data_IF_076063816290
#
_entry.id   IF_076063816290
#
_cell.length_a   1.000
_cell.length_b   1.000
_cell.length_c   1.000
_cell.angle_alpha   90.00
_cell.angle_beta   90.00
_cell.angle_gamma   90.00
#
_symmetry.space_group_name_H-M   'P 1'
#
loop_
_entity.id
_entity.type
_entity.pdbx_description
1 polymer ?
#
# COMPACT_ATOMS: atom_id res chain seq x y z
N UNK A 1 -13.48 13.09 10.12
CA UNK A 1 -12.42 13.47 9.92
C UNK A 1 -11.77 14.20 8.92
N UNK A 2 -11.57 14.95 8.51
CA UNK A 2 -10.35 15.33 7.60
C UNK A 2 -9.34 14.57 6.93
N UNK A 3 -9.58 14.72 5.28
CA UNK A 3 -8.74 13.41 5.01
C UNK A 3 -7.06 13.86 4.83
N UNK A 4 -6.81 15.32 5.39
CA UNK A 4 -5.74 15.71 5.95
C UNK A 4 -5.31 14.87 6.68
N UNK A 5 -6.01 14.65 7.86
CA UNK A 5 -5.50 14.24 9.13
C UNK A 5 -4.84 12.98 9.36
N UNK A 6 -5.03 12.01 8.24
CA UNK A 6 -4.78 10.79 8.28
C UNK A 6 -3.91 10.42 7.18
N UNK A 7 -3.74 11.39 5.95
CA UNK A 7 -3.01 10.91 5.13
C UNK A 7 -1.48 11.34 5.80
N UNK A 8 -0.80 10.69 6.71
CA UNK A 8 0.83 10.80 7.15
C UNK A 8 1.98 10.31 6.92
N UNK A 9 2.88 10.31 6.46
CA UNK A 9 4.64 9.94 6.15
C UNK A 9 4.44 8.79 7.36
N UNK A 10 5.40 7.81 6.85
CA UNK A 10 5.93 6.37 8.05
C UNK A 10 7.31 6.17 7.80
N UNK A 11 7.72 5.06 8.52
CA UNK A 11 9.02 4.53 7.98
C UNK A 11 8.73 3.28 7.63
N UNK A 12 9.16 3.18 6.51
CA UNK A 12 8.86 1.47 5.96
C UNK A 12 9.09 0.41 6.99
N UNK A 13 8.85 -0.60 7.59
CA UNK A 13 9.19 -1.74 9.25
C UNK A 13 9.95 -2.89 7.93
N UNK A 14 9.65 -2.65 6.34
CA UNK A 14 10.89 -3.69 5.64
C UNK A 14 11.88 -3.31 5.28
N UNK A 15 11.89 -2.12 4.35
CA UNK A 15 13.57 -1.95 4.01
C UNK A 15 13.96 -0.12 4.41
N UNK A 16 12.91 0.23 5.52
CA UNK A 16 13.99 1.07 6.60
C UNK A 16 13.63 2.67 5.99
N UNK A 17 13.15 3.20 4.80
CA UNK A 17 12.95 4.34 3.58
C UNK A 17 11.86 4.99 4.69
N UNK A 18 11.85 6.30 4.39
CA UNK A 18 10.71 7.61 4.98
C UNK A 18 9.84 7.31 3.77
N UNK A 19 8.95 7.21 3.93
CA UNK A 19 7.52 7.38 3.23
C UNK A 19 6.95 8.63 3.16
N UNK A 20 6.84 9.37 2.62
CA UNK A 20 5.81 10.26 2.45
C UNK A 20 4.24 10.60 1.94
N UNK A 21 3.59 10.98 2.95
CA UNK A 21 2.05 11.18 2.70
C UNK A 21 2.01 11.71 1.09
N UNK A 22 1.01 11.21 0.48
CA UNK A 22 0.51 11.40 -1.05
C UNK A 22 -0.37 12.92 -1.08
N UNK A 23 0.66 13.37 -1.97
CA UNK A 23 -0.07 14.96 -2.55
C UNK A 23 -1.10 15.05 -3.22
N UNK A 24 -1.96 14.03 -3.18
CA UNK A 24 -2.83 13.58 -5.15
C UNK A 24 -4.38 13.90 -4.19
N UNK A 25 -4.33 13.30 -2.59
CA UNK A 25 -5.83 13.70 -2.38
C UNK A 25 -6.48 12.02 -1.62
N UNK A 26 -5.46 11.08 -2.05
CA UNK A 26 -5.24 9.72 -1.59
C UNK A 26 -4.74 9.11 -0.31
N UNK A 27 -4.89 8.10 0.14
CA UNK A 27 -4.28 7.46 0.98
C UNK A 27 -3.15 6.56 0.66
N UNK A 28 -1.73 6.47 1.30
CA UNK A 28 -0.93 5.37 0.78
C UNK A 28 -0.57 4.07 1.94
N UNK A 29 -1.00 3.35 1.56
CA UNK A 29 -1.15 1.99 2.31
C UNK A 29 0.35 1.15 2.38
N UNK A 30 1.27 1.47 1.42
CA UNK A 30 1.75 0.78 0.91
C UNK A 30 3.59 1.55 0.81
N UNK A 31 4.99 0.83 0.76
CA UNK A 31 5.94 1.57 0.83
C UNK A 31 6.15 1.79 -0.68
N UNK A 32 6.74 3.05 -1.36
CA UNK A 32 6.85 3.30 -2.51
C UNK A 32 8.26 2.19 -3.37
N UNK A 33 9.05 2.46 -2.41
CA UNK A 33 10.09 0.97 -2.19
C UNK A 33 10.26 0.02 -3.02
N UNK A 34 9.42 -0.42 -1.86
CA UNK A 34 9.59 -2.06 -1.92
C UNK A 34 7.96 -2.92 -1.69
N UNK A 35 7.19 -1.92 -2.12
CA UNK A 35 5.50 -1.90 -2.41
C UNK A 35 4.99 -3.07 -0.84
N UNK A 36 5.85 -3.31 -0.04
CA UNK A 36 5.25 -3.93 1.14
C UNK A 36 3.99 -3.07 1.78
N UNK A 37 2.86 -3.75 2.41
CA UNK A 37 1.78 -2.75 3.14
C UNK A 37 2.51 -3.51 4.66
N UNK A 38 1.09 -3.08 5.86
CA UNK A 38 0.98 -3.43 6.91
C UNK A 38 -0.27 -3.63 7.13
N UNK A 39 -0.85 -5.02 8.05
CA UNK A 39 -2.32 -5.19 8.07
C UNK A 39 -2.26 -4.62 9.14
N UNK A 40 -3.05 -3.43 9.09
CA UNK A 40 -3.92 -2.31 10.08
C UNK A 40 -5.42 -2.62 9.85
N UNK A 41 -5.88 -3.09 8.65
CA UNK A 41 -6.91 -2.88 8.65
C UNK A 41 -8.54 -4.40 9.06
N UNK A 42 -9.05 -4.31 9.52
CA UNK A 42 -9.97 -5.44 9.50
C UNK A 42 -10.95 -5.06 8.36
N UNK A 43 -11.88 -3.86 8.27
CA UNK A 43 -12.23 -3.14 7.16
C UNK A 43 -11.31 -2.08 6.23
N UNK A 44 -11.41 -2.24 5.50
CA UNK A 44 -10.62 -1.30 4.78
C UNK A 44 -10.78 0.85 5.39
N UNK A 45 -9.38 0.69 5.63
CA UNK A 45 -9.49 2.22 6.64
C UNK A 45 -9.45 2.53 8.02
N UNK A 46 -10.48 0.90 8.33
CA UNK A 46 -10.67 0.97 9.87
C UNK A 46 -9.85 1.16 10.87
N UNK A 47 -8.67 0.92 10.99
CA UNK A 47 -7.38 0.51 11.40
C UNK A 47 -7.55 -0.23 12.58
N UNK A 48 -8.47 -0.88 12.27
CA UNK A 48 -9.01 -1.91 14.23
C UNK A 48 -7.98 -3.10 13.16
N UNK A 49 -7.31 -3.71 12.76
CA UNK A 49 -6.90 -5.30 13.08
C UNK A 49 -5.92 -5.24 13.91
N UNK A 50 -6.26 -6.71 14.57
CA UNK A 50 -4.78 -7.58 15.85
C UNK A 50 -3.88 -7.75 15.12
N UNK A 51 -3.71 -8.03 13.67
CA UNK A 51 -2.91 -9.11 13.60
C UNK A 51 -1.03 -8.04 12.90
N UNK A 52 -1.45 -6.75 12.89
CA UNK A 52 -0.49 -5.99 12.84
C UNK A 52 0.98 -6.19 11.97
N UNK A 53 1.32 -7.52 11.26
CA UNK A 53 1.82 -7.90 10.46
C UNK A 53 2.11 -7.25 9.00
N UNK A 54 3.02 -7.26 8.35
CA UNK A 54 3.55 -7.28 6.86
C UNK A 54 2.81 -7.82 6.33
N UNK A 55 2.14 -7.12 4.89
CA UNK A 55 1.77 -7.61 4.00
C UNK A 55 2.84 -7.51 2.86
N UNK A 56 3.01 -8.59 1.79
CA UNK A 56 3.73 -8.66 1.20
C UNK A 56 3.01 -8.54 -0.43
N UNK A 57 3.34 -7.82 -1.24
CA UNK A 57 3.12 -7.74 -2.45
C UNK A 57 2.87 -8.78 -3.32
N UNK A 58 2.07 -9.53 -3.42
CA UNK A 58 1.69 -10.36 -4.52
C UNK A 58 1.38 -10.79 -5.91
N UNK A 59 0.62 -9.52 -6.30
CA UNK A 59 0.21 -9.64 -7.68
C UNK A 59 -0.23 -7.76 -7.89
N UNK A 60 -0.61 -7.92 -9.36
CA UNK A 60 -0.93 -6.62 -9.61
C UNK A 60 -2.36 -6.58 -10.65
N UNK A 61 -3.30 -5.93 -10.27
CA UNK A 61 -4.81 -6.01 -11.28
C UNK A 61 -5.06 -4.63 -11.52
N UNK A 62 -5.70 -4.85 -12.64
CA UNK A 62 -6.62 -3.58 -13.13
C UNK A 62 -8.08 -3.11 -12.42
N UNK A 63 -8.66 -2.42 -11.50
CA UNK A 63 -9.99 -1.97 -11.84
C UNK A 63 -10.45 -1.05 -12.67
N UNK A 64 -11.42 -1.17 -13.14
CA UNK A 64 -11.94 0.13 -13.94
C UNK A 64 -12.07 1.19 -13.69
N UNK A 65 -12.59 1.62 -12.43
CA UNK A 65 -13.21 2.57 -11.69
C UNK A 65 -11.85 3.03 -10.93
N UNK A 66 -10.66 2.22 -9.96
CA UNK A 66 -9.90 2.26 -9.07
C UNK A 66 -8.58 2.60 -9.98
N UNK A 67 -8.56 2.30 -10.98
CA UNK A 67 -6.87 1.97 -11.80
C UNK A 67 -5.51 0.50 -11.37
N UNK A 68 -4.38 1.10 -11.66
CA UNK A 68 -4.01 -0.30 -11.43
C UNK A 68 -3.96 -0.54 -9.39
N UNK A 69 -4.04 -1.69 -9.15
CA UNK A 69 -3.92 -2.04 -7.71
C UNK A 69 -2.91 -3.11 -7.44
N UNK A 70 -2.20 -2.95 -6.42
CA UNK A 70 -1.68 -3.92 -5.59
C UNK A 70 -2.61 -5.17 -5.10
N UNK A 71 -2.05 -6.56 -5.11
CA UNK A 71 -2.98 -7.46 -4.29
C UNK A 71 -1.33 -7.79 -3.04
N UNK A 72 -1.97 -7.49 -2.16
CA UNK A 72 -1.25 -7.60 -0.60
C UNK A 72 -1.45 -9.09 0.22
N UNK A 73 -0.58 -9.67 0.68
CA UNK A 73 -1.02 -11.20 1.43
C UNK A 73 -0.69 -10.79 2.69
N UNK A 74 -0.87 -10.71 4.27
CA UNK A 74 -0.64 -10.71 5.07
C UNK A 74 0.33 -12.45 5.62
N UNK A 75 1.74 -11.80 6.38
CA UNK A 75 2.83 -13.21 5.98
C UNK A 75 2.09 -13.01 7.18
N UNK A 76 1.43 -13.64 8.13
CA UNK A 76 0.89 -14.19 9.19
C UNK A 76 -0.14 -14.70 9.01
N UNK A 77 -1.39 -14.00 8.40
CA UNK A 77 -2.59 -14.71 9.06
C UNK A 77 -3.06 -14.79 7.19
N UNK A 78 -2.48 -14.67 6.51
CA UNK A 78 -2.97 -15.33 5.24
C UNK A 78 -4.11 -14.00 4.44
N UNK A 79 -4.60 -13.13 5.08
CA UNK A 79 -5.79 -12.31 4.64
C UNK A 79 -4.57 -11.50 3.20
N UNK A 80 -5.74 -11.26 2.33
CA UNK A 80 -5.37 -10.59 0.98
C UNK A 80 -6.25 -9.29 0.97
N UNK A 81 -5.66 -8.08 0.69
CA UNK A 81 -6.09 -6.90 0.46
C UNK A 81 -5.59 -5.97 -0.86
N UNK A 82 -6.18 -5.18 -1.39
CA UNK A 82 -6.03 -4.42 -2.34
C UNK A 82 -6.06 -2.93 -2.33
N UNK A 83 -4.88 -2.44 -2.71
CA UNK A 83 -4.51 -0.67 -2.34
C UNK A 83 -3.99 -0.28 -3.99
N UNK A 84 -4.57 0.85 -3.85
CA UNK A 84 -4.04 1.94 -5.42
C UNK A 84 -2.57 1.77 -5.53
N UNK A 85 -2.39 1.66 -6.74
CA UNK A 85 -1.06 2.42 -7.21
C UNK A 85 -1.28 3.75 -7.19
N UNK A 86 -0.32 4.15 -6.14
CA UNK A 86 0.30 6.21 -6.09
C UNK A 86 0.59 6.37 -7.34
N UNK A 87 0.08 6.91 -8.43
CA UNK A 87 0.16 8.05 -9.60
C UNK A 87 0.00 9.52 -9.20
N UNK A 88 0.63 10.47 -10.01
CA UNK A 88 0.52 12.34 -10.18
C UNK A 88 1.01 12.61 -8.43
N UNK A 89 1.86 11.96 -7.70
CA UNK A 89 2.36 12.80 -6.62
C UNK A 89 3.84 13.10 -6.61
N UNK A 90 4.57 13.57 -5.73
CA UNK A 90 6.00 13.84 -5.46
C UNK A 90 6.27 12.65 -5.14
N UNK A 91 6.06 11.20 -4.36
CA UNK A 91 6.73 10.38 -4.37
C UNK A 91 5.97 8.74 -4.91
N UNK A 92 6.08 8.80 -5.98
CA UNK A 92 5.15 7.59 -6.79
C UNK A 92 5.79 6.23 -6.81
N UNK A 93 5.01 5.32 -6.59
CA UNK A 93 5.25 3.94 -6.43
C UNK A 93 6.79 3.72 -7.99
N UNK A 94 7.44 2.89 -7.31
CA UNK A 94 8.42 2.08 -7.66
C UNK A 94 7.67 1.05 -9.22
N UNK A 95 8.08 1.21 -10.10
CA UNK A 95 7.60 0.59 -11.52
C UNK A 95 8.42 -0.53 -11.58
N UNK A 96 9.51 -0.14 -11.61
CA UNK A 96 10.47 -1.28 -11.68
C UNK A 96 10.32 -2.78 -11.01
N UNK A 97 9.67 -2.59 -9.60
CA UNK A 97 8.81 -3.42 -8.36
C UNK A 97 7.37 -3.95 -8.75
N UNK A 98 6.90 -3.33 -9.50
CA UNK A 98 5.68 -3.18 -10.02
C UNK A 98 5.59 -4.20 -11.11
N UNK A 99 6.43 -4.20 -12.34
CA UNK A 99 6.60 -4.73 -13.34
C UNK A 99 7.45 -6.16 -12.93
N UNK A 100 7.73 -6.38 -11.89
CA UNK A 100 8.17 -8.02 -11.31
C UNK A 100 6.82 -8.34 -10.81
N UNK A 101 6.00 -7.95 -10.58
CA UNK A 101 5.04 -9.02 -9.64
C UNK A 101 3.88 -9.10 -11.08
N UNK A 102 4.08 -8.83 -12.31
CA UNK A 102 3.14 -8.86 -13.64
C UNK A 102 3.98 -10.16 -14.26
N UNK A 103 5.19 -10.31 -13.66
CA UNK A 103 6.09 -11.27 -14.62
C UNK A 103 5.61 -12.70 -13.81
N UNK A 104 4.87 -12.87 -12.97
CA UNK A 104 4.67 -14.50 -12.43
C UNK A 104 3.30 -14.84 -13.00
#
# INVERSE_FOLDING_TARGET
MSKHKENTGFICQKCNKQVLPLTNGSFRNHCPFCLYSKHLDKEPGDRQSQCNFMMKPIDVIYNTKKGYQIIHKCISCGKEQKNKIAEDTVQPDCLAYIALLQAN
#
